data_IF_584478708061
#
_entry.id   IF_584478708061
#
_cell.length_a   1.000
_cell.length_b   1.000
_cell.length_c   1.000
_cell.angle_alpha   90.00
_cell.angle_beta   90.00
_cell.angle_gamma   90.00
#
_symmetry.space_group_name_H-M   'P 1'
#
loop_
_entity.id
_entity.type
_entity.pdbx_description
1 polymer ?
#
# COMPACT_ATOMS: atom_id res chain seq x y z
N UNK A 1 -4.12 -21.09 -11.68
CA UNK A 1 -4.40 -20.89 -10.12
C UNK A 1 -4.64 -19.23 -9.83
N UNK A 2 -4.04 -18.41 -10.26
CA UNK A 2 -4.88 -17.10 -9.36
C UNK A 2 -5.58 -17.08 -9.60
N UNK A 3 -6.27 -17.88 -10.60
CA UNK A 3 -7.84 -17.08 -10.40
C UNK A 3 -8.55 -17.71 -9.24
N UNK A 4 -8.07 -18.96 -8.30
CA UNK A 4 -9.36 -20.10 -7.71
C UNK A 4 -10.03 -18.77 -6.90
N UNK A 5 -11.06 -19.26 -6.40
CA UNK A 5 -12.04 -18.06 -5.59
C UNK A 5 -11.01 -18.08 -4.24
N UNK A 6 -10.46 -19.00 -3.44
CA UNK A 6 -10.24 -19.16 -1.76
C UNK A 6 -8.29 -18.27 -2.08
N UNK A 7 -7.95 -18.23 -2.96
CA UNK A 7 -6.58 -16.99 -3.29
C UNK A 7 -6.76 -15.60 -2.81
N UNK A 8 -7.43 -14.86 -3.47
CA UNK A 8 -7.62 -13.87 -2.97
C UNK A 8 -8.25 -13.37 -1.53
N UNK A 9 -9.30 -14.62 -1.15
CA UNK A 9 -9.61 -14.58 0.14
C UNK A 9 -8.35 -14.66 0.65
N UNK A 10 -7.42 -15.64 0.94
CA UNK A 10 -6.33 -15.94 1.56
C UNK A 10 -5.37 -14.94 1.88
N UNK A 11 -5.05 -14.11 0.56
CA UNK A 11 -3.87 -12.97 0.62
C UNK A 11 -4.59 -11.29 1.28
N UNK A 12 -6.00 -11.68 1.19
CA UNK A 12 -7.04 -10.28 1.58
C UNK A 12 -6.50 -10.77 3.69
N UNK A 13 -6.20 -11.94 3.83
CA UNK A 13 -6.27 -12.01 5.44
C UNK A 13 -4.65 -11.79 5.23
N UNK A 14 -4.40 -12.42 4.80
CA UNK A 14 -2.35 -12.32 4.87
C UNK A 14 -2.25 -10.73 4.93
N UNK A 15 -2.55 -9.76 4.34
CA UNK A 15 -2.81 -8.67 4.74
C UNK A 15 -2.81 -7.67 5.92
N UNK A 16 -3.83 -7.92 6.02
CA UNK A 16 -4.85 -7.56 7.32
C UNK A 16 -4.39 -7.78 8.75
N UNK A 17 -3.94 -9.33 8.57
CA UNK A 17 -3.71 -9.58 9.98
C UNK A 17 -2.85 -10.55 10.45
N UNK A 18 -1.58 -10.76 8.94
CA UNK A 18 -0.67 -11.43 9.89
C UNK A 18 0.42 -10.91 10.69
N UNK A 19 0.90 -11.23 10.98
CA UNK A 19 1.85 -10.09 12.03
C UNK A 19 3.54 -10.09 11.61
N UNK A 20 3.52 -10.90 10.42
CA UNK A 20 4.82 -10.34 9.86
C UNK A 20 4.33 -9.55 8.69
N UNK A 21 5.78 -8.16 8.79
CA UNK A 21 5.47 -7.10 7.96
C UNK A 21 5.98 -7.21 6.61
N UNK A 22 7.10 -8.78 6.24
CA UNK A 22 6.85 -8.88 4.71
C UNK A 22 6.13 -9.78 4.48
N UNK A 23 5.53 -10.22 4.75
CA UNK A 23 4.73 -11.20 4.61
C UNK A 23 3.15 -10.39 4.51
N UNK A 24 2.69 -9.07 5.44
CA UNK A 24 1.64 -8.39 4.53
C UNK A 24 2.27 -7.40 3.55
N UNK A 25 3.14 -7.10 3.12
CA UNK A 25 3.87 -6.79 1.97
C UNK A 25 3.83 -7.40 0.97
N UNK A 26 4.11 -8.92 1.22
CA UNK A 26 4.22 -9.77 -0.35
C UNK A 26 2.82 -10.05 -0.56
N UNK A 27 1.93 -10.03 0.01
CA UNK A 27 0.04 -10.38 -0.32
C UNK A 27 -0.21 -9.27 -0.78
N UNK A 28 0.35 -8.00 -0.11
CA UNK A 28 0.03 -6.90 -0.68
C UNK A 28 0.44 -6.58 -2.34
N UNK A 29 1.61 -7.09 -2.70
CA UNK A 29 2.35 -6.85 -4.10
C UNK A 29 1.43 -8.16 -4.34
N UNK A 30 1.29 -9.17 -4.22
CA UNK A 30 0.22 -9.82 -4.82
C UNK A 30 -0.80 -9.97 -5.81
N UNK A 31 -1.70 -9.06 -4.82
CA UNK A 31 -3.01 -8.57 -4.73
C UNK A 31 -2.78 -7.56 -5.86
N UNK A 32 -1.86 -6.71 -5.92
CA UNK A 32 -1.88 -5.48 -6.92
C UNK A 32 -1.37 -6.36 -8.12
N UNK A 33 -1.37 -7.27 -8.38
CA UNK A 33 -0.51 -7.66 -9.78
C UNK A 33 -1.18 -8.88 -10.26
N UNK A 34 -2.66 -9.42 -9.54
CA UNK A 34 -3.09 -10.41 -10.36
C UNK A 34 -4.64 -10.22 -10.09
N UNK A 35 -5.00 -9.34 -9.25
CA UNK A 35 -6.11 -9.21 -8.58
C UNK A 35 -6.73 -7.01 -8.91
N UNK A 36 -5.81 -6.64 -9.24
CA UNK A 36 -5.65 -5.37 -9.69
C UNK A 36 -7.25 -4.70 -10.12
N UNK A 37 -7.76 -5.37 -10.70
CA UNK A 37 -9.71 -5.27 -11.59
C UNK A 37 -10.79 -5.77 -10.15
N UNK A 38 -9.95 -6.15 -9.45
CA UNK A 38 -11.44 -6.64 -8.87
C UNK A 38 -11.67 -5.42 -7.66
N UNK A 39 -13.25 -5.74 -7.38
CA UNK A 39 -13.66 -4.75 -6.84
C UNK A 39 -13.14 -4.86 -5.37
N UNK A 40 -13.51 -3.82 -4.79
CA UNK A 40 -12.80 -3.36 -3.44
C UNK A 40 -11.79 -3.57 -3.23
N UNK A 41 -10.03 -3.44 -4.64
CA UNK A 41 -9.22 -3.60 -4.17
C UNK A 41 -8.17 -2.37 -3.93
N UNK A 42 -8.90 -1.41 -4.16
CA UNK A 42 -8.37 0.40 -4.25
C UNK A 42 -8.84 -0.08 -2.55
N UNK A 43 -9.67 0.18 -1.98
CA UNK A 43 -9.95 -0.01 -0.52
C UNK A 43 -9.02 -1.10 0.30
N UNK A 44 -8.92 -1.54 0.06
CA UNK A 44 -7.61 -2.75 0.54
C UNK A 44 -6.40 -2.06 0.58
N UNK A 45 -5.82 -1.26 -0.33
CA UNK A 45 -4.78 -0.68 -0.98
C UNK A 45 -4.98 0.62 -0.06
N UNK A 46 -5.93 1.28 0.19
CA UNK A 46 -6.06 2.56 1.07
C UNK A 46 -5.92 2.40 2.34
N UNK A 47 -6.87 1.26 2.83
CA UNK A 47 -6.76 1.01 4.67
C UNK A 47 -5.24 0.44 4.69
N UNK A 48 -4.35 -0.46 3.54
CA UNK A 48 -2.92 -0.55 4.20
C UNK A 48 -2.06 0.72 4.20
N UNK A 49 -2.32 1.57 3.33
CA UNK A 49 -1.65 3.13 3.77
C UNK A 49 -1.74 3.50 4.83
N UNK A 50 -3.07 3.73 5.02
CA UNK A 50 -3.25 4.47 6.61
C UNK A 50 -2.96 3.14 7.98
N UNK A 51 -3.39 2.46 7.35
CA UNK A 51 -3.63 1.40 9.00
C UNK A 51 -2.53 0.97 9.33
N UNK A 52 -1.58 0.25 8.20
CA UNK A 52 -0.79 -1.01 8.39
C UNK A 52 -0.14 -1.08 9.78
N UNK A 53 0.12 -1.65 10.50
CA UNK A 53 1.19 -1.40 11.97
C UNK A 53 2.46 -1.46 11.70
N UNK A 54 2.57 -1.55 10.63
CA UNK A 54 4.64 -1.67 10.64
C UNK A 54 5.08 0.17 11.49
N UNK A 55 6.21 -0.71 12.27
CA UNK A 55 7.39 -0.15 13.26
C UNK A 55 8.48 0.20 12.51
N UNK A 56 8.94 0.58 12.08
CA UNK A 56 10.45 0.51 11.48
C UNK A 56 11.49 0.31 12.64
N UNK A 57 12.49 -0.56 12.43
CA UNK A 57 13.56 -0.97 13.30
C UNK A 57 14.47 -0.79 12.87
N UNK A 58 14.87 -1.01 11.18
CA UNK A 58 16.47 -1.04 10.76
C UNK A 58 15.67 0.00 9.27
N UNK A 59 16.82 0.28 8.76
CA UNK A 59 17.06 1.57 7.76
C UNK A 59 16.02 0.50 6.40
N UNK A 60 16.87 -0.91 6.40
CA UNK A 60 16.48 -1.39 5.08
C UNK A 60 14.83 -2.23 5.16
N UNK A 61 14.08 -1.69 5.89
CA UNK A 61 12.81 -2.60 5.89
C UNK A 61 11.93 -1.80 4.92
N UNK A 62 11.32 -2.58 4.66
CA UNK A 62 10.26 -2.09 3.40
C UNK A 62 8.48 -1.62 4.27
N UNK A 63 8.31 -0.52 4.29
CA UNK A 63 6.93 -0.27 5.11
C UNK A 63 5.85 -1.03 3.97
N UNK A 64 5.32 -1.55 4.65
CA UNK A 64 3.57 -1.82 3.88
C UNK A 64 3.33 -0.78 3.17
N UNK A 65 3.18 0.12 4.30
CA UNK A 65 2.15 1.25 3.93
C UNK A 65 2.64 1.94 2.64
N UNK A 66 3.82 2.10 2.99
CA UNK A 66 4.97 2.62 1.17
C UNK A 66 4.65 1.52 -0.30
N UNK A 67 4.61 0.29 -0.09
CA UNK A 67 3.90 -0.29 -0.86
C UNK A 67 2.81 -0.20 -1.52
N UNK A 68 1.67 -0.25 -0.39
CA UNK A 68 0.74 -0.01 -1.15
C UNK A 68 0.05 1.70 -1.50
N UNK A 69 0.94 2.81 -1.23
CA UNK A 69 0.93 3.87 -2.10
C UNK A 69 1.66 3.98 -3.24
N UNK A 70 2.25 3.37 -3.21
CA UNK A 70 3.00 3.24 -4.82
C UNK A 70 1.98 1.66 -5.84
N UNK A 71 1.26 1.27 -5.13
CA UNK A 71 0.28 0.42 -5.86
C UNK A 71 -0.87 1.08 -6.25
N UNK A 72 -1.33 2.34 -5.41
CA UNK A 72 -2.14 3.09 -5.77
C UNK A 72 -1.86 4.55 -6.43
N UNK A 73 -0.95 4.53 -6.58
CA UNK A 73 -0.04 5.85 -7.03
C UNK A 73 -0.06 5.18 -8.82
N UNK A 74 0.60 3.83 -8.59
CA UNK A 74 0.57 3.33 -9.87
C UNK A 74 -0.31 2.78 -10.66
N UNK A 75 -1.76 2.20 -10.19
CA UNK A 75 -2.72 1.90 -10.56
C UNK A 75 -4.23 2.88 -10.69
N UNK A 76 -4.17 3.93 -9.59
CA UNK A 76 -5.07 4.44 -9.71
C UNK A 76 -4.27 5.77 -9.92
N UNK A 77 -3.65 6.57 -10.42
CA UNK A 77 -3.57 7.69 -10.67
C UNK A 77 -4.31 9.18 -10.60
N UNK A 78 -5.70 8.90 -11.15
CA UNK A 78 -6.40 10.00 -11.43
C UNK A 78 -7.59 9.38 -10.14
N UNK A 79 -7.57 8.60 -9.53
CA UNK A 79 -8.35 8.33 -8.93
C UNK A 79 -8.81 9.66 -7.53
N UNK A 80 -9.78 9.93 -7.33
CA UNK A 80 -10.00 11.20 -6.51
C UNK A 80 -9.37 11.27 -5.19
N UNK A 81 -9.32 9.90 -4.38
CA UNK A 81 -8.26 10.01 -3.24
C UNK A 81 -6.92 9.84 -3.53
N UNK A 82 -6.15 9.77 -4.17
CA UNK A 82 -4.90 9.13 -4.71
C UNK A 82 -4.31 10.31 -3.77
N UNK A 83 -4.12 11.67 -4.46
CA UNK A 83 -3.38 12.70 -4.35
C UNK A 83 -3.42 13.24 -2.88
N UNK A 84 -4.78 13.12 -2.15
CA UNK A 84 -5.26 13.71 -0.80
C UNK A 84 -4.26 12.62 0.16
N UNK A 85 -4.53 11.11 -0.44
CA UNK A 85 -4.08 10.51 0.64
C UNK A 85 -2.14 10.64 0.85
N UNK A 86 -1.87 10.89 -0.65
CA UNK A 86 -0.34 11.00 -0.61
C UNK A 86 0.07 12.02 0.21
N UNK A 87 -0.78 12.94 0.13
CA UNK A 87 -0.92 14.50 0.87
C UNK A 87 -0.81 14.09 2.48
N UNK A 88 -1.41 13.54 2.75
CA UNK A 88 -1.66 13.11 4.45
C UNK A 88 -0.66 12.41 4.74
N UNK A 89 -0.20 11.10 4.14
CA UNK A 89 0.60 10.16 4.41
C UNK A 89 3.07 10.89 4.07
N UNK A 90 2.78 12.19 3.62
CA UNK A 90 3.75 12.60 3.36
C UNK A 90 3.83 13.90 4.51
N UNK A 91 2.99 13.82 5.16
CA UNK A 91 2.66 14.89 6.15
C UNK A 91 2.44 14.21 7.86
N UNK A 92 1.96 13.23 7.61
CA UNK A 92 1.51 12.72 8.93
C UNK A 92 1.81 11.36 9.20
N UNK A 93 2.49 10.35 8.18
CA UNK A 93 2.95 8.88 8.52
C UNK A 93 4.23 9.08 9.50
N UNK A 94 3.75 8.04 10.74
CA UNK A 94 5.25 7.90 11.37
C UNK A 94 6.14 7.66 11.08
N UNK A 95 6.74 6.70 9.52
CA UNK A 95 8.16 6.93 9.51
C UNK A 95 8.56 7.57 8.68
N UNK A 96 9.01 8.46 9.00
CA UNK A 96 9.97 9.61 8.04
C UNK A 96 10.56 8.90 6.72
N UNK A 97 11.21 7.86 6.96
CA UNK A 97 11.44 7.06 5.20
C UNK A 97 10.37 7.59 4.19
N UNK A 98 8.97 7.11 4.71
CA UNK A 98 8.17 7.27 3.74
C UNK A 98 7.75 8.10 3.90
N UNK A 99 7.51 9.23 4.79
CA UNK A 99 7.08 10.89 4.24
C UNK A 99 7.92 11.58 3.34
N UNK A 100 9.53 11.03 3.42
CA UNK A 100 10.15 11.52 2.43
C UNK A 100 10.09 11.17 0.66
N UNK A 101 9.90 9.62 0.92
CA UNK A 101 9.18 9.03 -0.55
C UNK A 101 7.97 9.96 -0.80
N UNK A 102 6.69 10.24 0.01
CA UNK A 102 5.71 10.69 -0.54
C UNK A 102 6.01 12.22 -1.06
N UNK A 103 7.01 12.60 -0.17
CA UNK A 103 7.23 14.53 -0.70
C UNK A 103 7.46 14.54 -2.05
N UNK A 104 8.52 13.47 -2.33
CA UNK A 104 9.24 13.58 -3.78
C UNK A 104 8.11 12.83 -4.59
N UNK A 105 7.41 12.08 -4.53
CA UNK A 105 5.85 11.47 -5.27
C UNK A 105 5.37 12.74 -6.11
N UNK A 106 4.93 13.68 -4.49
CA UNK A 106 4.11 14.92 -4.71
C UNK A 106 4.65 15.58 -5.77
N UNK A 107 5.96 15.97 -5.76
CA UNK A 107 6.56 16.68 -6.92
C UNK A 107 6.44 15.73 -8.21
N UNK A 108 6.59 15.20 -8.20
CA UNK A 108 6.10 14.25 -9.59
C UNK A 108 5.24 14.45 -9.98
N UNK A 109 4.51 14.61 -9.21
CA UNK A 109 2.24 14.71 -9.50
C UNK A 109 2.00 16.08 -10.06
N UNK A 110 3.11 17.41 -9.38
CA UNK A 110 2.75 18.52 -9.55
C UNK A 110 4.01 19.68 -10.63
N UNK A 111 4.36 18.74 -11.45
CA UNK A 111 5.24 19.02 -12.43
C UNK A 111 5.38 18.17 -13.70
#
# INVERSE_FOLDING_TARGET
>A
WKHEPGIFELLKQRLVSDESWDVRRQALRQIATGWKQEPGTFELFYNSALNDPFERKYEFETNPRQTALEAIVKQYPDHPQTLPLLQDRAENDPDEQLQKWAKRKLQQYTT
#
